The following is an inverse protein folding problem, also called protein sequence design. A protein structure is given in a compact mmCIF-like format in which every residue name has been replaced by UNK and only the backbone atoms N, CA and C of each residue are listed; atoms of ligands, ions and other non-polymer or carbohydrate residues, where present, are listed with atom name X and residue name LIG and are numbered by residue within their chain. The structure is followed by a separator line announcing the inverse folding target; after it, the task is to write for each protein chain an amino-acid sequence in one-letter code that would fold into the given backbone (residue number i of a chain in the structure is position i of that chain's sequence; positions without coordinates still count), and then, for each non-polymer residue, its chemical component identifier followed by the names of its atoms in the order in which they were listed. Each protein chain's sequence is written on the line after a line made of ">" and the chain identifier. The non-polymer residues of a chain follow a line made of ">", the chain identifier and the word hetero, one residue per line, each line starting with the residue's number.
data_IF_136285823762
#
_entry.id   IF_136285823762
#
_cell.length_a   1.000
_cell.length_b   1.000
_cell.length_c   1.000
_cell.angle_alpha   90.00
_cell.angle_beta   90.00
_cell.angle_gamma   90.00
#
_symmetry.space_group_name_H-M   'P 1'
#
loop_
_entity.id
_entity.type
_entity.pdbx_description
1 polymer ?
#
# COMPACT_ATOMS: atom_id res chain seq x y z
N UNK A 1 6.48 -12.87 9.59
CA UNK A 1 5.27 -12.69 10.21
C UNK A 1 4.92 -13.52 11.52
N UNK A 2 4.70 -14.69 11.55
CA UNK A 2 4.79 -15.48 12.72
C UNK A 2 6.12 -15.37 13.46
N UNK A 3 6.90 -15.03 13.48
CA UNK A 3 8.30 -14.95 14.57
C UNK A 3 7.35 -13.69 15.38
N UNK A 4 7.40 -12.40 14.37
CA UNK A 4 7.09 -11.28 15.49
C UNK A 4 5.27 -11.20 15.91
N UNK A 5 4.59 -12.09 15.16
CA UNK A 5 3.36 -12.46 16.46
C UNK A 5 3.51 -13.48 17.65
N UNK A 6 4.86 -14.57 17.50
CA UNK A 6 5.04 -15.47 18.52
C UNK A 6 5.72 -14.33 19.46
N UNK A 7 6.52 -13.60 19.28
CA UNK A 7 7.29 -12.42 20.36
C UNK A 7 6.29 -11.53 20.73
N UNK A 8 5.34 -10.59 20.14
CA UNK A 8 4.78 -10.09 20.77
C UNK A 8 3.58 -11.10 21.68
N UNK A 9 2.89 -12.14 21.64
CA UNK A 9 2.46 -12.75 22.19
C UNK A 9 3.19 -13.54 23.64
N UNK A 10 4.23 -13.31 23.27
CA UNK A 10 5.20 -13.81 24.88
C UNK A 10 5.72 -12.53 25.63
N UNK A 11 5.72 -11.49 24.82
CA UNK A 11 5.65 -9.73 25.76
C UNK A 11 4.22 -9.59 26.44
N UNK A 12 3.18 -10.06 25.86
CA UNK A 12 2.01 -9.89 26.43
C UNK A 12 1.77 -10.84 27.93
N UNK A 13 1.78 -12.51 27.20
CA UNK A 13 1.75 -13.29 28.47
C UNK A 13 2.82 -12.61 29.56
N UNK A 14 3.93 -12.35 29.63
CA UNK A 14 4.84 -12.15 30.65
C UNK A 14 4.16 -10.64 31.65
N UNK A 15 3.59 -9.84 31.02
CA UNK A 15 3.19 -8.72 31.77
C UNK A 15 1.50 -9.22 32.25
N UNK A 16 0.95 -10.21 31.94
CA UNK A 16 -0.14 -10.81 32.90
C UNK A 16 -0.12 -11.73 34.21
N UNK A 17 1.64 -11.78 34.49
CA UNK A 17 1.99 -12.00 35.74
C UNK A 17 2.32 -10.95 36.83
N UNK A 18 2.46 -10.10 36.43
CA UNK A 18 3.16 -8.50 37.52
C UNK A 18 1.50 -8.31 38.29
N UNK A 19 1.71 -9.26 39.11
CA UNK A 19 0.14 -8.53 40.60
C UNK A 19 0.61 -6.74 40.56
N UNK A 20 -0.88 -6.40 40.34
CA UNK A 20 -1.39 -4.86 40.99
C UNK A 20 -0.62 -4.60 41.83
N UNK A 21 0.30 -3.10 41.42
CA UNK A 21 -0.15 -1.96 42.07
C UNK A 21 0.08 -1.02 41.36
N UNK A 22 -1.02 0.24 41.65
CA UNK A 22 -1.60 0.97 40.97
C UNK A 22 -1.02 1.60 40.50
N UNK A 23 0.35 2.17 40.51
CA UNK A 23 1.42 2.95 39.96
C UNK A 23 1.98 3.31 38.31
N UNK A 24 1.35 2.32 37.84
CA UNK A 24 2.12 2.39 36.40
C UNK A 24 1.06 2.40 35.23
N UNK A 25 0.63 3.64 35.54
CA UNK A 25 -0.86 4.08 34.28
C UNK A 25 0.28 4.55 33.18
N UNK A 26 1.41 5.24 33.73
CA UNK A 26 2.00 6.10 32.99
C UNK A 26 2.87 5.42 31.48
N UNK A 27 3.20 4.30 31.05
CA UNK A 27 3.79 3.97 29.84
C UNK A 27 3.44 2.20 30.07
N UNK A 28 2.67 2.08 29.61
CA UNK A 28 2.30 0.65 28.82
C UNK A 28 3.28 0.82 27.61
N UNK A 29 4.46 1.03 26.98
CA UNK A 29 4.76 0.84 25.59
C UNK A 29 4.11 -0.34 25.04
N UNK A 30 3.30 -0.27 24.10
CA UNK A 30 2.49 -1.65 23.66
C UNK A 30 3.55 -2.29 22.87
N UNK A 31 3.27 -3.78 23.65
CA UNK A 31 4.31 -5.09 23.02
C UNK A 31 4.56 -5.17 21.48
N UNK A 32 4.27 -3.77 20.64
CA UNK A 32 4.63 -3.86 19.37
C UNK A 32 5.99 -2.90 19.15
N UNK A 33 5.69 -2.19 20.01
CA UNK A 33 6.45 -0.82 20.09
C UNK A 33 8.16 -1.71 20.59
N UNK A 34 8.05 -2.77 21.80
CA UNK A 34 9.04 -3.30 22.10
C UNK A 34 9.85 -4.32 20.92
N UNK A 35 8.95 -4.87 20.32
CA UNK A 35 9.21 -5.88 19.09
C UNK A 35 10.13 -5.30 18.14
N UNK A 36 9.32 -3.73 17.78
CA UNK A 36 9.74 -2.96 17.05
C UNK A 36 11.20 -2.52 16.79
N UNK A 37 10.97 -1.55 18.55
CA UNK A 37 12.43 -1.56 18.48
C UNK A 37 14.25 -2.74 18.88
N UNK A 38 13.89 -3.81 18.87
CA UNK A 38 14.24 -4.77 19.34
C UNK A 38 14.63 -5.27 17.82
N UNK A 39 13.77 -4.83 16.61
CA UNK A 39 14.34 -5.62 15.07
C UNK A 39 14.37 -4.62 14.59
N UNK A 40 14.88 -3.16 14.64
CA UNK A 40 14.65 -1.86 14.08
C UNK A 40 13.88 -1.88 12.98
N UNK A 41 12.35 -2.27 13.55
CA UNK A 41 11.33 -2.12 12.73
C UNK A 41 10.31 -0.69 13.71
N UNK A 42 9.62 -0.06 12.66
CA UNK A 42 8.37 0.70 13.22
C UNK A 42 7.35 -0.10 13.80
N UNK A 43 6.56 0.63 14.93
CA UNK A 43 5.30 -0.01 15.65
C UNK A 43 4.28 -0.28 14.40
N UNK A 44 4.56 0.16 13.55
CA UNK A 44 2.95 0.30 12.37
C UNK A 44 3.88 -1.02 11.45
N UNK A 45 5.04 -0.74 11.17
CA UNK A 45 5.49 -2.08 10.62
C UNK A 45 5.30 -3.61 10.77
N UNK A 46 5.87 -3.60 12.40
CA UNK A 46 5.46 -4.90 13.10
C UNK A 46 3.87 -5.33 12.90
N UNK A 47 3.08 -4.01 13.17
CA UNK A 47 1.46 -4.44 13.11
C UNK A 47 1.07 -5.45 12.13
N UNK A 48 1.68 -4.58 10.50
CA UNK A 48 1.82 -4.92 9.27
C UNK A 48 1.86 -6.16 8.87
N UNK A 49 3.17 -6.71 9.78
CA UNK A 49 3.39 -7.78 9.55
C UNK A 49 2.65 -9.04 10.38
N UNK A 50 2.54 -8.76 11.65
CA UNK A 50 1.54 -9.62 11.92
C UNK A 50 0.08 -9.62 11.23
N UNK A 51 -0.21 -8.86 10.58
CA UNK A 51 -1.67 -8.83 9.84
C UNK A 51 -1.85 -10.00 8.88
N UNK A 52 -0.53 -10.28 8.19
CA UNK A 52 -0.12 -11.39 7.28
C UNK A 52 -0.28 -12.35 7.86
N UNK A 53 -0.39 -12.62 9.04
CA UNK A 53 -0.71 -14.06 9.57
C UNK A 53 -2.09 -14.31 9.56
N UNK A 54 -3.19 -13.69 8.82
CA UNK A 54 -4.63 -13.45 8.43
C UNK A 54 -4.70 -14.02 7.18
N UNK A 55 -3.79 -14.51 6.91
CA UNK A 55 -3.68 -14.85 5.29
C UNK A 55 -3.94 -16.23 5.36
N UNK A 56 -4.24 -16.86 4.34
CA UNK A 56 -4.16 -18.15 4.61
C UNK A 56 -3.11 -18.38 3.67
N UNK A 57 -2.77 -19.92 3.98
CA UNK A 57 -1.43 -20.39 3.75
C UNK A 57 -1.09 -20.14 2.22
N UNK A 58 -2.22 -20.07 1.69
CA UNK A 58 -1.47 -20.20 -0.23
C UNK A 58 -0.89 -18.54 -0.31
N UNK A 59 -2.10 -17.89 -0.01
CA UNK A 59 -1.47 -16.45 -0.34
C UNK A 59 -0.29 -16.03 0.64
N UNK A 60 -0.36 -16.40 1.79
CA UNK A 60 1.39 -16.00 2.78
C UNK A 60 2.35 -16.90 1.96
N UNK A 61 2.32 -17.92 1.03
CA UNK A 61 3.60 -18.31 0.31
C UNK A 61 3.81 -18.04 -1.03
N UNK A 62 2.76 -16.95 -1.60
CA UNK A 62 2.94 -16.41 -2.73
C UNK A 62 3.57 -14.67 -2.17
N UNK A 63 3.07 -15.03 -1.08
CA UNK A 63 3.86 -13.35 -0.50
C UNK A 63 5.42 -13.41 -0.44
N UNK A 64 5.82 -14.50 0.43
CA UNK A 64 6.94 -15.20 0.59
C UNK A 64 7.86 -15.34 -0.91
N UNK A 65 7.11 -15.82 -1.93
CA UNK A 65 7.65 -15.78 -3.17
C UNK A 65 8.05 -14.63 -4.56
N UNK A 66 7.01 -13.15 -3.13
CA UNK A 66 6.77 -12.18 -4.43
C UNK A 66 6.23 -12.05 -5.32
N UNK A 67 5.51 -13.09 -5.21
CA UNK A 67 4.34 -13.26 -6.33
C UNK A 67 3.70 -12.15 -6.03
N UNK A 68 2.70 -11.82 -4.69
CA UNK A 68 2.23 -10.55 -4.15
C UNK A 68 3.00 -9.49 -3.24
N UNK A 69 2.89 -8.76 -3.32
CA UNK A 69 3.91 -7.28 -3.21
C UNK A 69 3.81 -7.16 -1.39
N UNK A 70 4.24 -6.86 -0.40
CA UNK A 70 3.54 -6.55 0.95
C UNK A 70 2.80 -5.69 1.38
N UNK A 71 2.31 -4.71 0.26
CA UNK A 71 1.10 -3.39 0.72
C UNK A 71 -0.07 -4.41 0.50
N UNK A 72 -0.43 -4.82 -1.03
CA UNK A 72 -1.57 -5.51 -1.11
C UNK A 72 -1.70 -6.75 -0.09
N UNK A 73 -1.63 -7.62 -0.23
CA UNK A 73 -1.19 -8.42 0.87
C UNK A 73 -1.61 -8.00 2.25
N UNK A 74 -0.72 -6.87 2.88
CA UNK A 74 -1.30 -6.66 3.85
C UNK A 74 -3.31 -6.09 3.75
N UNK A 75 -3.42 -5.29 2.95
CA UNK A 75 -5.06 -4.98 2.52
C UNK A 75 -5.92 -6.13 2.21
N UNK A 76 -5.28 -7.56 1.68
CA UNK A 76 -5.84 -8.65 1.15
C UNK A 76 -5.94 -9.28 2.96
N UNK A 77 -5.55 -9.13 3.89
CA UNK A 77 -5.48 -9.77 4.99
C UNK A 77 -6.76 -8.86 5.60
N UNK A 78 -7.57 -8.05 5.67
CA UNK A 78 -9.01 -7.87 5.87
C UNK A 78 -10.17 -8.56 5.20
N UNK A 79 -9.74 -9.44 4.32
CA UNK A 79 -10.75 -10.08 3.77
C UNK A 79 -10.81 -11.52 4.51
N UNK A 80 -12.35 -12.64 4.74
CA UNK A 80 -12.26 -13.48 5.65
C UNK A 80 -11.59 -14.40 4.84
N UNK A 81 -11.70 -15.75 5.25
CA UNK A 81 -11.15 -16.85 4.44
C UNK A 81 -12.02 -17.14 3.31
N UNK A 82 -13.17 -17.26 2.99
CA UNK A 82 -13.40 -17.58 1.92
C UNK A 82 -13.49 -16.15 0.77
N UNK A 83 -13.48 -15.36 1.31
CA UNK A 83 -13.44 -14.23 0.15
C UNK A 83 -11.45 -14.28 -0.30
N UNK A 84 -11.01 -14.86 0.77
CA UNK A 84 -9.19 -14.89 0.22
C UNK A 84 -9.52 -15.79 -1.36
N UNK A 85 -10.00 -17.13 -0.26
CA UNK A 85 -10.66 -18.22 -1.52
C UNK A 85 -10.67 -17.89 -2.97
N UNK A 86 -11.39 -17.23 -2.98
CA UNK A 86 -12.42 -16.41 -4.05
C UNK A 86 -11.12 -15.50 -5.07
N UNK A 87 -10.40 -14.49 -4.04
CA UNK A 87 -9.84 -14.31 -4.09
C UNK A 87 -8.59 -14.58 -5.41
N UNK A 88 -8.32 -15.59 -4.64
CA UNK A 88 -7.12 -17.07 -5.22
C UNK A 88 -7.32 -17.39 -6.57
N UNK A 89 -8.73 -18.03 -6.51
CA UNK A 89 -9.11 -18.18 -7.57
C UNK A 89 -9.40 -17.02 -8.62
N UNK A 90 -9.95 -15.69 -8.26
CA UNK A 90 -9.87 -14.94 -9.66
C UNK A 90 -8.38 -14.10 -10.27
N UNK A 91 -7.29 -14.65 -9.49
CA UNK A 91 -5.87 -13.91 -9.19
C UNK A 91 -5.19 -15.46 -10.54
N UNK A 92 -5.87 -16.68 -10.06
CA UNK A 92 -5.38 -17.77 -11.13
C UNK A 92 -5.50 -17.46 -12.38
N UNK A 93 -7.33 -16.91 -12.26
CA UNK A 93 -7.43 -16.81 -13.84
C UNK A 93 -7.57 -15.88 -14.54
N UNK A 94 -7.35 -14.48 -14.14
CA UNK A 94 -6.42 -13.28 -14.23
C UNK A 94 -5.25 -13.57 -15.01
N UNK A 95 -3.69 -14.23 -13.93
CA UNK A 95 -2.90 -14.43 -13.87
C UNK A 95 -2.53 -13.24 -13.17
N UNK A 96 -3.13 -12.39 -12.78
CA UNK A 96 -2.96 -10.94 -12.51
C UNK A 96 -2.18 -10.60 -11.44
N UNK A 97 -1.28 -10.59 -10.37
CA UNK A 97 -0.81 -10.40 -9.23
C UNK A 97 -1.83 -8.76 -8.86
N UNK A 98 -2.49 -8.33 -7.60
CA UNK A 98 -3.21 -7.26 -7.06
C UNK A 98 -1.96 -6.00 -7.27
N UNK A 99 -2.53 -4.59 -7.84
CA UNK A 99 -1.58 -3.67 -6.93
C UNK A 99 -2.56 -3.08 -6.00
N UNK A 100 -2.27 -2.13 -4.96
CA UNK A 100 -2.07 -1.36 -4.12
C UNK A 100 -3.91 -1.13 -3.66
N UNK A 101 -4.12 -0.26 -5.18
CA UNK A 101 -5.54 0.28 -5.34
C UNK A 101 -6.44 -0.86 -5.59
N UNK A 102 -6.49 -2.34 -6.33
CA UNK A 102 -7.09 -2.99 -6.05
C UNK A 102 -7.31 -3.95 -5.01
N UNK A 103 -6.70 -4.18 -4.46
CA UNK A 103 -6.72 -4.43 -3.03
C UNK A 103 -7.40 -4.19 -1.87
N UNK A 104 -7.12 -2.53 -1.88
CA UNK A 104 -7.96 -1.77 -1.20
C UNK A 104 -9.51 -1.50 -1.71
N UNK A 105 -9.86 -1.61 -3.00
CA UNK A 105 -11.09 -1.46 -3.67
C UNK A 105 -11.56 -3.00 -2.89
N UNK A 106 -11.13 -4.47 -3.25
CA UNK A 106 -11.43 -6.16 -2.79
C UNK A 106 -11.66 -5.26 -1.21
N UNK A 107 -11.47 -5.01 -0.49
CA UNK A 107 -11.37 -4.89 1.17
C UNK A 107 -12.44 -4.21 1.51
N UNK A 108 -12.46 -2.84 0.55
CA UNK A 108 -13.94 -2.17 0.70
C UNK A 108 -15.10 -2.96 0.32
N UNK A 109 -15.20 -3.67 -0.39
CA UNK A 109 -16.09 -4.30 -1.29
C UNK A 109 -16.75 -5.62 -0.24
N UNK A 110 -15.04 -6.19 0.62
CA UNK A 110 -15.82 -6.89 1.83
C UNK A 110 -15.76 -6.57 3.09
N UNK A 111 -15.80 -5.15 3.52
CA UNK A 111 -16.28 -4.56 4.90
C UNK A 111 -18.02 -4.30 4.20
N UNK A 112 -18.19 -3.96 3.01
CA UNK A 112 -19.89 -3.68 2.83
C UNK A 112 -20.44 -4.59 2.53
N UNK A 113 -19.60 -5.76 2.85
CA UNK A 113 -20.52 -7.31 2.29
C UNK A 113 -20.90 -7.44 0.60
N UNK A 114 -19.96 -6.63 0.06
CA UNK A 114 -21.00 -6.64 -1.56
C UNK A 114 -19.37 -7.50 -2.51
N UNK A 115 -18.59 -8.56 -1.43
CA UNK A 115 -17.03 -9.16 -2.64
C UNK A 115 -18.00 -10.59 -3.16
N UNK A 116 -17.48 -10.03 -4.49
CA UNK A 116 -18.13 -11.89 -5.20
C UNK A 116 -17.28 -11.91 -5.51
N UNK A 117 -16.78 -13.45 -6.46
CA UNK A 117 -15.28 -13.56 -7.47
C UNK A 117 -15.57 -12.91 -8.98
N UNK A 118 -16.83 -12.80 -9.37
CA UNK A 118 -16.98 -11.72 -10.14
C UNK A 118 -16.31 -10.42 -10.24
N UNK A 119 -16.57 -9.73 -9.45
CA UNK A 119 -16.25 -9.04 -9.26
C UNK A 119 -14.53 -8.56 -8.59
N UNK A 120 -14.08 -9.63 -8.00
CA UNK A 120 -12.42 -10.05 -8.08
C UNK A 120 -11.93 -9.98 -8.98
N UNK A 121 -12.58 -10.77 -9.92
CA UNK A 121 -11.80 -11.22 -11.11
C UNK A 121 -12.01 -10.11 -12.12
N UNK A 122 -13.31 -8.81 -12.12
CA UNK A 122 -12.99 -7.62 -12.82
C UNK A 122 -12.18 -6.97 -12.54
N UNK A 123 -11.72 -6.77 -11.30
CA UNK A 123 -11.19 -5.65 -10.78
C UNK A 123 -9.38 -6.41 -11.11
N UNK A 124 -9.35 -7.28 -10.97
CA UNK A 124 -8.04 -7.84 -11.73
C UNK A 124 -7.94 -7.82 -12.37
N UNK A 125 -8.59 -7.88 -13.53
CA UNK A 125 -8.78 -8.12 -15.16
C UNK A 125 -8.48 -6.79 -15.57
N UNK A 126 -9.00 -5.55 -14.84
CA UNK A 126 -8.62 -4.16 -15.34
C UNK A 126 -7.21 -4.04 -15.66
N UNK A 127 -6.96 -3.51 -17.01
CA UNK A 127 -5.72 -3.06 -16.90
C UNK A 127 -5.10 -2.08 -15.62
N UNK A 128 -4.11 -2.44 -15.64
CA UNK A 128 -3.23 -2.04 -14.19
C UNK A 128 -3.11 -0.21 -14.84
N UNK A 129 -3.67 0.67 -14.06
CA UNK A 129 -3.28 2.23 -15.10
C UNK A 129 -1.69 2.25 -14.48
N UNK A 130 -1.36 2.11 -15.91
CA UNK A 130 0.03 1.90 -16.51
C UNK A 130 0.37 3.07 -15.35
N UNK A 131 1.79 3.11 -15.09
CA UNK A 131 2.30 4.27 -14.30
C UNK A 131 2.21 5.17 -15.52
N UNK A 132 1.16 5.85 -15.38
CA UNK A 132 0.93 7.27 -16.48
C UNK A 132 2.45 7.70 -16.12
N UNK A 133 2.88 7.87 -17.36
CA UNK A 133 4.14 8.47 -17.40
C UNK A 133 4.17 9.93 -16.83
N UNK A 134 4.34 10.08 -15.80
CA UNK A 134 3.96 11.17 -14.55
C UNK A 134 5.49 11.70 -14.44
N UNK A 135 5.62 12.89 -15.55
CA UNK A 135 7.18 14.00 -14.75
C UNK A 135 6.33 14.40 -13.72
N UNK A 136 6.72 14.14 -12.79
CA UNK A 136 7.01 15.17 -11.46
C UNK A 136 8.24 16.22 -11.44
N UNK A 137 7.89 17.12 -11.54
CA UNK A 137 9.25 18.28 -10.93
C UNK A 137 9.18 18.65 -10.14
N UNK A 138 10.38 18.28 -9.73
CA UNK A 138 10.29 19.12 -7.86
C UNK A 138 10.45 20.45 -7.90
N UNK A 139 9.79 20.60 -6.84
CA UNK A 139 8.86 22.14 -6.28
C UNK A 139 10.65 23.02 -6.86
N UNK A 140 11.67 22.61 -5.69
CA UNK A 140 13.23 23.65 -5.79
C UNK A 140 13.30 23.36 -7.30
N UNK A 141 12.86 22.76 -8.05
CA UNK A 141 13.68 22.87 -9.53
C UNK A 141 12.83 24.10 -10.35
N UNK A 142 11.14 24.04 -10.26
CA UNK A 142 10.74 25.05 -10.65
C UNK A 142 10.78 25.94 -9.94
N UNK A 143 10.89 26.27 -9.05
CA UNK A 143 11.37 27.93 -8.19
C UNK A 143 12.79 28.48 -8.82
N UNK A 144 13.34 27.94 -9.26
CA UNK A 144 14.48 28.26 -10.16
C UNK A 144 14.04 29.34 -11.48
N UNK A 145 12.83 28.86 -11.65
CA UNK A 145 12.47 29.42 -13.08
C UNK A 145 11.42 30.18 -12.93
N UNK A 146 10.42 30.12 -11.68
CA UNK A 146 8.78 30.80 -11.12
C UNK A 146 9.29 31.58 -10.55
N UNK A 147 8.74 33.21 -10.22
CA UNK A 147 8.94 33.86 -9.23
C UNK A 147 8.32 33.06 -7.89
N UNK A 148 8.44 33.28 -6.78
CA UNK A 148 7.82 32.97 -5.87
C UNK A 148 5.89 33.49 -5.56
N UNK A 149 5.72 34.13 -6.05
CA UNK A 149 4.35 34.30 -6.23
C UNK A 149 3.33 33.56 -7.11
N UNK A 150 4.22 32.51 -7.41
CA UNK A 150 2.85 31.92 -8.65
C UNK A 150 2.59 30.76 -8.11
N UNK A 151 1.56 30.49 -8.14
CA UNK A 151 0.69 29.64 -7.32
C UNK A 151 1.31 28.46 -8.45
N UNK A 152 0.86 26.62 -7.75
CA UNK A 152 1.14 25.25 -8.14
C UNK A 152 0.86 25.78 -9.70
N UNK A 153 -0.45 25.83 -10.07
CA UNK A 153 -1.25 25.69 -11.06
C UNK A 153 -0.71 26.92 -11.80
N UNK A 154 -0.36 28.04 -11.29
CA UNK A 154 0.13 29.26 -12.61
C UNK A 154 1.26 28.51 -13.21
N UNK A 155 1.45 28.25 -12.54
CA UNK A 155 3.58 27.05 -12.59
C UNK A 155 2.98 26.24 -13.90
N UNK A 156 2.06 25.54 -13.99
CA UNK A 156 1.48 24.28 -14.98
C UNK A 156 0.93 24.96 -15.98
N UNK A 157 0.22 25.71 -15.87
CA UNK A 157 -0.46 26.56 -17.06
C UNK A 157 0.58 26.82 -17.84
N UNK A 158 1.62 27.45 -17.40
CA UNK A 158 2.67 28.36 -17.91
C UNK A 158 3.91 27.10 -18.57
N UNK A 159 4.07 25.89 -18.00
CA UNK A 159 4.85 25.27 -18.71
C UNK A 159 4.25 24.55 -19.76
N UNK A 160 2.66 24.28 -19.84
CA UNK A 160 1.80 23.85 -20.74
C UNK A 160 2.02 24.93 -22.17
N UNK A 161 1.90 26.20 -21.52
CA UNK A 161 1.97 27.36 -22.69
C UNK A 161 3.27 27.42 -23.73
N UNK A 162 4.44 26.98 -22.85
CA UNK A 162 5.30 26.92 -23.45
C UNK A 162 5.82 25.37 -24.30
N UNK A 163 4.98 24.54 -24.21
CA UNK A 163 5.35 23.14 -24.53
C UNK A 163 4.63 23.34 -25.77
N UNK A 164 3.41 23.89 -25.85
CA UNK A 164 2.83 24.23 -26.87
C UNK A 164 3.10 25.81 -28.03
N UNK A 165 3.92 26.06 -27.72
CA UNK A 165 5.27 27.04 -28.34
C UNK A 165 6.38 26.22 -28.91
N UNK A 166 6.45 25.15 -28.17
CA UNK A 166 7.54 24.22 -28.71
C UNK A 166 7.34 23.64 -29.76
N UNK A 167 5.91 22.61 -29.21
CA UNK A 167 5.57 22.10 -30.62
C UNK A 167 5.04 22.52 -31.60
N UNK A 168 4.70 23.55 -31.94
CA UNK A 168 4.09 24.68 -33.13
C UNK A 168 5.77 24.91 -34.08
N UNK A 169 6.47 25.21 -32.97
CA UNK A 169 8.08 25.70 -33.62
C UNK A 169 8.97 24.67 -34.44
N UNK A 170 8.44 22.77 -33.97
CA UNK A 170 9.38 21.64 -34.20
C UNK A 170 8.21 21.19 -35.16
N UNK A 171 7.10 21.73 -35.42
CA UNK A 171 6.19 21.57 -37.01
C UNK A 171 6.44 22.10 -38.18
N UNK A 172 6.60 22.97 -38.19
CA UNK A 172 7.10 24.57 -38.84
C UNK A 172 8.72 24.15 -39.03
N UNK A 173 9.43 23.24 -38.48
CA UNK A 173 11.09 22.51 -38.43
C UNK A 173 11.23 21.74 -39.80
N UNK A 174 9.41 20.90 -39.37
CA UNK A 174 9.61 19.72 -40.02
C UNK A 174 9.15 19.72 -41.28
N UNK A 175 8.82 21.23 -41.62
CA UNK A 175 7.90 21.65 -43.20
C UNK A 175 8.59 21.98 -43.88
N UNK A 176 9.99 22.31 -43.60
CA UNK A 176 11.05 22.82 -44.50
C UNK A 176 12.13 22.06 -45.03
#
# INVERSE_FOLDING_TARGET
>A
ALAYKMKLEAIKNQGARSDLTSAQVGRKLEAADIVGQEAGDSRNQVRRFIRLTNLIPELLDMVDEKKISFNPAVELSYLDESQQRAFLEAMDGTQNAPSVSQAQQLKKMAQCGEFTYEKAFDILGQEKKSEQDTVTIKNDILRKYFPRSYTPRQMEEKIIQLLDAWQKKQQRHNER
#
